data_IF_277010679872
#
_entry.id   IF_277010679872
#
_cell.length_a   1.000
_cell.length_b   1.000
_cell.length_c   1.000
_cell.angle_alpha   90.00
_cell.angle_beta   90.00
_cell.angle_gamma   90.00
#
_symmetry.space_group_name_H-M   'P 1'
#
loop_
_entity.id
_entity.type
_entity.pdbx_description
1 polymer ?
#
# COMPACT_ATOMS: atom_id res chain seq x y z
N UNK A 1 -18.30 22.23 -11.96
CA UNK A 1 -17.98 20.83 -12.03
C UNK A 1 -16.78 20.63 -12.72
N UNK A 2 -15.70 20.43 -12.11
CA UNK A 2 -14.31 20.61 -12.39
C UNK A 2 -13.97 19.66 -13.47
N UNK A 3 -13.51 20.02 -14.35
CA UNK A 3 -12.96 19.33 -15.29
C UNK A 3 -11.26 18.53 -15.09
N UNK A 4 -11.77 17.19 -14.43
CA UNK A 4 -9.98 16.88 -14.05
C UNK A 4 -8.89 16.61 -15.55
N UNK A 5 -8.01 17.24 -15.35
CA UNK A 5 -7.02 17.28 -16.50
C UNK A 5 -6.82 15.56 -17.05
N UNK A 6 -7.17 15.04 -18.28
CA UNK A 6 -6.75 13.73 -18.48
C UNK A 6 -5.23 13.84 -18.65
N UNK A 7 -4.69 12.80 -17.49
CA UNK A 7 -3.34 12.92 -17.39
C UNK A 7 -2.54 11.85 -18.21
N UNK A 8 -3.47 11.12 -18.80
CA UNK A 8 -3.13 9.67 -19.62
C UNK A 8 -3.90 10.41 -21.42
N UNK A 9 -3.28 10.27 -22.39
CA UNK A 9 -3.84 10.81 -23.67
C UNK A 9 -4.73 9.61 -24.05
N UNK A 10 -4.49 8.30 -23.77
CA UNK A 10 -5.17 7.36 -24.02
C UNK A 10 -6.31 6.64 -22.37
N UNK A 11 -7.18 6.31 -23.45
CA UNK A 11 -8.11 5.67 -22.35
C UNK A 11 -7.60 4.43 -21.67
N UNK A 12 -8.41 3.50 -20.85
CA UNK A 12 -8.22 2.54 -19.64
C UNK A 12 -8.71 1.12 -20.84
N UNK A 13 -9.90 1.92 -21.77
CA UNK A 13 -10.31 0.70 -22.94
C UNK A 13 -9.34 1.01 -24.50
N UNK A 14 -8.84 1.66 -24.46
CA UNK A 14 -7.90 1.54 -25.75
C UNK A 14 -6.84 0.38 -25.19
N UNK A 15 -6.43 1.15 -24.05
CA UNK A 15 -5.19 0.14 -23.29
C UNK A 15 -5.56 -1.63 -23.25
N UNK A 16 -6.87 -1.91 -22.93
CA UNK A 16 -7.60 -2.83 -23.21
C UNK A 16 -7.34 -3.94 -24.32
N UNK A 17 -8.03 -3.47 -24.92
CA UNK A 17 -7.52 -3.39 -26.69
C UNK A 17 -6.62 -3.16 -27.40
N UNK A 18 -6.31 -2.79 -27.21
CA UNK A 18 -4.38 -2.95 -27.79
C UNK A 18 -3.40 -4.32 -27.52
N UNK A 19 -4.07 -4.36 -25.90
CA UNK A 19 -3.36 -5.67 -25.25
C UNK A 19 -3.75 -7.04 -25.85
N UNK A 20 -5.21 -6.77 -25.71
CA UNK A 20 -5.92 -7.89 -26.60
C UNK A 20 -5.50 -8.11 -28.12
N UNK A 21 -5.39 -7.32 -29.04
CA UNK A 21 -5.15 -7.31 -30.36
C UNK A 21 -3.69 -8.14 -30.22
N UNK A 22 -2.65 -7.47 -29.29
CA UNK A 22 -1.50 -7.94 -29.46
C UNK A 22 -1.32 -9.40 -28.95
N UNK A 23 -2.33 -9.83 -27.85
CA UNK A 23 -2.05 -11.29 -27.82
C UNK A 23 -2.82 -11.85 -28.41
N UNK A 24 -3.52 -12.06 -29.24
CA UNK A 24 -4.33 -12.24 -30.37
C UNK A 24 -3.61 -12.03 -31.79
N UNK A 25 -2.03 -11.63 -31.60
CA UNK A 25 -1.02 -11.83 -32.49
C UNK A 25 -1.79 -11.04 -34.37
N UNK A 26 -3.01 -10.26 -33.57
CA UNK A 26 -3.80 -9.56 -34.81
C UNK A 26 -3.11 -8.36 -35.08
N UNK A 27 -2.29 -7.45 -34.30
CA UNK A 27 -1.62 -5.97 -34.61
C UNK A 27 -0.29 -6.49 -33.72
N UNK A 28 0.92 -6.17 -34.59
CA UNK A 28 1.85 -5.91 -34.05
C UNK A 28 2.15 -5.16 -33.22
N UNK A 29 3.43 -4.70 -32.02
CA UNK A 29 3.76 -4.09 -30.94
C UNK A 29 3.18 -2.32 -31.54
N UNK A 30 4.25 -2.35 -32.87
CA UNK A 30 4.31 -1.32 -33.42
C UNK A 30 2.82 0.00 -34.08
N UNK A 31 2.47 -1.27 -34.62
CA UNK A 31 0.77 -1.40 -35.47
C UNK A 31 -0.16 -0.80 -34.41
N UNK A 32 -0.22 -1.26 -32.87
CA UNK A 32 -0.65 -1.12 -31.68
C UNK A 32 -0.81 0.23 -31.53
N UNK A 33 0.58 0.41 -31.11
CA UNK A 33 1.17 1.61 -30.64
C UNK A 33 0.58 3.03 -31.77
N UNK A 34 0.48 2.82 -32.91
CA UNK A 34 0.27 4.14 -33.68
C UNK A 34 -1.44 4.07 -33.75
N UNK A 35 -2.00 3.19 -33.93
CA UNK A 35 -3.74 2.90 -34.26
C UNK A 35 -4.25 3.33 -32.52
N UNK A 36 -3.81 3.19 -31.14
CA UNK A 36 -4.39 3.46 -30.33
C UNK A 36 -3.41 4.59 -29.34
N UNK A 37 -2.64 5.30 -29.76
CA UNK A 37 -2.22 6.33 -29.15
C UNK A 37 -1.05 6.10 -28.06
N UNK A 38 -0.87 4.82 -27.74
CA UNK A 38 -0.15 3.87 -26.91
C UNK A 38 1.24 4.43 -26.72
N UNK A 39 2.28 5.04 -26.19
CA UNK A 39 3.66 4.69 -26.63
C UNK A 39 3.88 2.98 -26.65
N UNK A 40 4.79 2.53 -27.31
CA UNK A 40 5.61 1.44 -27.45
C UNK A 40 6.03 0.67 -26.30
N UNK A 41 6.85 1.78 -25.77
CA UNK A 41 7.46 1.33 -23.92
C UNK A 41 6.43 1.09 -23.09
N UNK A 42 4.94 1.41 -23.10
CA UNK A 42 4.09 1.26 -22.36
C UNK A 42 3.28 0.18 -22.41
N UNK A 43 2.90 -0.46 -23.69
CA UNK A 43 2.76 -1.42 -24.08
C UNK A 43 3.70 -2.31 -23.91
N UNK A 44 4.82 -2.75 -24.04
CA UNK A 44 5.80 -3.42 -23.83
C UNK A 44 6.15 -3.85 -22.31
N UNK A 45 5.94 -2.94 -21.87
CA UNK A 45 6.09 -2.81 -20.26
C UNK A 45 5.06 -3.46 -19.44
N UNK A 46 3.98 -3.83 -20.29
CA UNK A 46 2.44 -4.50 -19.84
C UNK A 46 2.11 -5.79 -20.38
N UNK A 47 3.20 -5.89 -21.03
CA UNK A 47 3.08 -7.39 -21.92
C UNK A 47 3.97 -8.33 -20.90
N UNK A 48 5.06 -7.57 -20.61
CA UNK A 48 6.02 -7.58 -19.83
C UNK A 48 5.81 -8.21 -18.13
N UNK A 49 4.76 -7.99 -18.30
CA UNK A 49 3.96 -8.29 -16.78
C UNK A 49 5.10 -7.07 -15.73
N UNK A 50 5.98 -6.23 -16.05
CA UNK A 50 6.61 -5.72 -15.20
C UNK A 50 5.50 -4.40 -14.81
N UNK A 51 4.46 -4.08 -15.04
CA UNK A 51 3.00 -2.92 -14.69
C UNK A 51 1.78 -3.61 -15.43
N UNK A 52 1.05 -3.67 -14.07
CA UNK A 52 -0.13 -3.81 -14.45
C UNK A 52 -0.96 -2.90 -15.87
N UNK A 53 -1.95 -3.65 -16.20
CA UNK A 53 -2.48 -2.83 -17.59
C UNK A 53 -3.81 -1.81 -17.01
N UNK A 54 -4.33 -1.97 -15.91
CA UNK A 54 -5.01 -1.06 -15.08
C UNK A 54 -3.99 -0.88 -13.77
N UNK A 55 -3.41 0.67 -13.84
CA UNK A 55 -2.32 0.63 -12.45
C UNK A 55 -3.26 1.96 -11.74
N UNK A 56 -3.67 2.08 -10.53
CA UNK A 56 -4.04 3.07 -9.58
C UNK A 56 -2.76 4.04 -9.43
N UNK A 57 -3.45 5.11 -10.22
CA UNK A 57 -2.39 6.17 -10.18
C UNK A 57 -2.40 7.28 -8.58
N UNK A 58 -3.67 6.64 -7.60
CA UNK A 58 -3.64 7.01 -6.16
C UNK A 58 -2.09 6.44 -5.27
N UNK A 59 -2.41 6.93 -4.02
CA UNK A 59 -1.75 6.40 -2.87
C UNK A 59 -2.63 4.86 -3.02
N UNK A 60 -1.97 3.87 -2.68
CA UNK A 60 -2.72 2.74 -1.55
C UNK A 60 -3.72 3.18 -1.16
N UNK A 61 -5.23 2.54 -1.17
CA UNK A 61 -5.93 3.24 -0.13
C UNK A 61 -5.96 1.79 1.05
N UNK A 62 -6.06 2.83 2.50
CA UNK A 62 -5.86 1.72 3.30
C UNK A 62 -7.20 0.83 3.04
N UNK A 63 -8.22 1.25 3.24
CA UNK A 63 -9.31 0.44 2.88
C UNK A 63 -9.51 -0.50 1.60
N UNK A 64 -9.70 -1.45 1.50
CA UNK A 64 -9.86 -2.91 0.58
C UNK A 64 -11.22 -2.02 -0.39
N UNK A 65 -11.22 -2.65 -1.54
CA UNK A 65 -12.14 -2.33 -2.58
C UNK A 65 -13.18 -3.12 -1.82
N UNK A 66 -13.47 -4.21 -1.28
CA UNK A 66 -14.55 -4.60 -0.93
C UNK A 66 -15.47 -3.76 0.57
N UNK A 67 -14.87 -3.03 1.22
CA UNK A 67 -15.01 -2.56 1.77
C UNK A 67 -15.50 -0.51 1.59
N UNK A 68 -14.31 -0.50 0.82
CA UNK A 68 -15.06 0.71 0.07
C UNK A 68 -16.86 0.36 -0.82
N UNK A 69 -16.79 -0.49 -1.47
CA UNK A 69 -17.97 -0.89 -1.79
C UNK A 69 -19.00 -1.21 -0.95
N UNK A 70 -18.98 -1.61 0.74
CA UNK A 70 -19.73 -1.92 2.13
C UNK A 70 -20.13 -0.23 2.31
N UNK A 71 -19.42 0.59 2.05
CA UNK A 71 -19.11 1.86 2.71
C UNK A 71 -20.30 2.85 1.61
N UNK A 72 -20.07 2.31 0.26
CA UNK A 72 -20.31 3.03 -0.70
C UNK A 72 -21.89 2.82 -0.53
N UNK A 73 -22.47 1.20 -0.37
CA UNK A 73 -24.03 0.78 -0.56
C UNK A 73 -24.70 1.50 0.61
N UNK A 74 -24.23 1.38 1.93
CA UNK A 74 -24.80 2.05 3.00
C UNK A 74 -24.64 3.36 2.46
N UNK A 75 -24.25 3.75 1.86
CA UNK A 75 -24.15 5.41 1.98
C UNK A 75 -25.42 5.35 1.02
N UNK A 76 -25.47 4.97 -0.05
CA UNK A 76 -26.74 5.03 -1.21
C UNK A 76 -28.00 4.33 -0.42
N UNK A 77 -27.86 3.33 0.33
CA UNK A 77 -28.84 3.15 1.15
C UNK A 77 -29.90 3.95 2.06
N UNK A 78 -28.86 4.58 2.83
CA UNK A 78 -29.24 5.44 3.58
C UNK A 78 -30.29 6.87 2.80
N UNK A 79 -29.44 7.21 1.54
CA UNK A 79 -29.68 8.22 0.96
C UNK A 79 -31.45 8.12 0.01
N UNK A 80 -31.44 6.36 -0.40
CA UNK A 80 -32.69 6.10 -0.63
C UNK A 80 -33.88 5.90 0.62
N UNK A 81 -33.41 5.76 1.52
CA UNK A 81 -34.35 5.72 2.83
C UNK A 81 -34.49 7.34 3.38
N UNK A 82 -34.08 8.22 2.66
CA UNK A 82 -34.25 9.66 2.38
C UNK A 82 -33.40 10.71 4.14
N UNK A 83 -32.22 9.65 4.09
CA UNK A 83 -31.73 10.01 4.70
C UNK A 83 -30.07 10.02 4.33
N UNK A 84 -29.97 11.06 3.59
CA UNK A 84 -28.49 11.34 2.34
C UNK A 84 -27.08 11.73 3.63
N UNK A 85 -26.87 11.23 3.69
CA UNK A 85 -25.49 11.22 4.64
C UNK A 85 -24.52 12.09 4.33
N UNK A 86 -23.85 13.31 4.83
CA UNK A 86 -22.74 14.19 4.80
C UNK A 86 -21.15 12.99 4.76
N UNK A 87 -20.44 14.15 4.07
CA UNK A 87 -18.90 13.43 4.43
C UNK A 87 -18.30 13.17 5.65
N UNK A 88 -19.15 14.20 6.75
CA UNK A 88 -18.64 14.19 7.71
C UNK A 88 -19.09 13.28 8.73
N UNK A 89 -20.51 12.75 8.57
CA UNK A 89 -21.33 11.48 8.89
C UNK A 89 -20.98 9.85 8.95
N UNK A 90 -20.07 10.28 7.51
CA UNK A 90 -19.53 8.98 7.02
C UNK A 90 -17.79 8.71 7.93
N UNK A 91 -17.04 9.87 8.43
CA UNK A 91 -15.98 9.99 8.81
C UNK A 91 -16.28 9.66 10.10
N UNK A 92 -17.23 10.23 11.15
CA UNK A 92 -17.82 9.82 12.40
C UNK A 92 -18.15 8.60 12.86
N UNK A 93 -18.68 7.85 11.55
CA UNK A 93 -19.16 6.67 11.70
C UNK A 93 -18.62 5.71 11.77
N UNK A 94 -17.17 5.88 11.27
CA UNK A 94 -15.85 5.04 10.71
C UNK A 94 -14.61 5.02 11.95
N UNK A 95 -14.76 6.44 12.23
CA UNK A 95 -14.07 6.60 13.67
C UNK A 95 -15.04 5.84 15.03
N UNK A 96 -16.23 6.16 14.94
CA UNK A 96 -16.55 5.86 16.09
C UNK A 96 -16.34 4.12 15.81
N UNK A 97 -16.54 3.32 14.71
CA UNK A 97 -16.26 1.89 14.67
C UNK A 97 -14.70 1.53 14.95
N UNK A 98 -14.28 2.36 14.56
CA UNK A 98 -12.61 1.74 15.15
C UNK A 98 -12.52 2.01 16.62
N UNK A 99 -12.74 2.92 17.05
CA UNK A 99 -12.64 3.12 18.92
C UNK A 99 -13.01 2.21 19.71
N UNK A 100 -14.74 1.57 18.91
CA UNK A 100 -15.16 0.10 19.66
C UNK A 100 -14.38 -0.76 19.20
N UNK A 101 -13.73 -1.11 17.31
CA UNK A 101 -13.22 -2.31 17.55
C UNK A 101 -12.01 -2.26 18.03
N UNK A 102 -11.57 -1.25 18.90
CA UNK A 102 -10.17 -1.33 19.17
C UNK A 102 -10.31 -1.27 21.29
N UNK A 103 -11.43 -0.93 21.60
CA UNK A 103 -11.80 -1.26 22.64
C UNK A 103 -12.08 -2.50 23.07
N UNK A 104 -12.12 -3.24 21.81
CA UNK A 104 -12.75 -5.25 22.22
C UNK A 104 -11.51 -5.87 21.73
N UNK A 105 -10.89 -5.59 20.94
CA UNK A 105 -9.48 -6.04 21.00
C UNK A 105 -8.41 -5.61 21.54
N UNK A 106 -8.28 -6.05 22.50
CA UNK A 106 -7.23 -5.06 23.54
C UNK A 106 -5.89 -5.80 23.16
N UNK A 107 -5.47 -6.60 22.48
CA UNK A 107 -4.48 -7.04 22.02
C UNK A 107 -4.06 -6.47 20.63
N UNK A 108 -5.14 -5.24 19.91
CA UNK A 108 -4.43 -4.72 19.32
C UNK A 108 -3.97 -3.54 19.74
N UNK A 109 -2.74 -2.94 19.93
CA UNK A 109 -2.15 -1.75 19.98
C UNK A 109 -2.12 -0.79 18.69
N UNK A 110 -2.58 0.44 18.89
CA UNK A 110 -1.60 0.86 18.02
C UNK A 110 -0.21 1.14 17.62
N UNK A 111 0.05 0.91 16.64
CA UNK A 111 1.68 1.24 16.63
C UNK A 111 1.75 2.61 16.46
N UNK A 112 2.55 3.65 17.17
CA UNK A 112 3.14 5.01 16.39
C UNK A 112 4.18 4.62 15.14
N UNK A 113 3.55 5.51 13.93
CA UNK A 113 4.81 4.92 12.44
C UNK A 113 6.12 5.50 13.23
N UNK A 114 7.30 4.73 13.19
CA UNK A 114 8.43 5.39 13.39
C UNK A 114 9.24 5.72 12.25
N UNK A 115 9.84 6.62 12.32
CA UNK A 115 10.33 7.33 11.02
C UNK A 115 11.63 5.95 10.90
N UNK A 116 11.30 5.15 10.24
CA UNK A 116 12.39 3.98 9.18
C UNK A 116 13.64 5.63 8.77
N UNK A 117 14.44 5.43 10.17
CA UNK A 117 15.97 6.34 9.77
C UNK A 117 16.13 5.57 8.18
N UNK A 118 17.51 6.28 7.84
CA UNK A 118 18.13 5.57 6.80
C UNK A 118 19.52 4.45 7.58
N UNK A 119 19.46 5.05 8.75
CA UNK A 119 20.51 4.26 9.36
C UNK A 119 19.78 2.33 9.75
N UNK A 120 18.61 2.57 10.14
CA UNK A 120 17.72 1.80 10.18
C UNK A 120 17.52 0.77 9.58
N UNK A 121 17.33 1.21 7.98
CA UNK A 121 17.26 0.81 6.29
C UNK A 121 18.31 0.05 5.88
N UNK A 122 19.87 0.47 6.43
CA UNK A 122 21.47 0.43 6.38
C UNK A 122 21.67 -0.55 7.21
N UNK A 123 21.63 -1.33 8.08
CA UNK A 123 21.29 -2.16 8.99
C UNK A 123 21.94 -3.41 7.97
N UNK A 124 22.98 -3.88 8.36
CA UNK A 124 23.15 -5.49 7.55
C UNK A 124 23.36 -6.33 8.87
N UNK A 125 22.76 -7.72 8.41
CA UNK A 125 23.32 -8.98 9.37
C UNK A 125 24.76 -8.72 10.16
N UNK A 126 25.89 -8.50 9.47
CA UNK A 126 27.24 -8.34 9.78
C UNK A 126 27.15 -7.17 10.55
N UNK A 127 26.81 -5.96 10.57
CA UNK A 127 26.29 -5.07 11.36
C UNK A 127 26.02 -5.33 12.77
N UNK A 128 24.49 -5.89 12.59
CA UNK A 128 24.37 -6.62 14.13
C UNK A 128 24.76 -7.63 14.85
N UNK A 129 25.94 -8.52 14.11
CA UNK A 129 26.66 -9.63 14.85
C UNK A 129 27.88 -8.81 15.30
N UNK A 130 28.50 -7.72 14.97
CA UNK A 130 29.71 -6.88 15.15
C UNK A 130 29.28 -5.98 16.43
N UNK A 131 28.04 -5.77 16.03
CA UNK A 131 27.70 -4.87 17.52
C UNK A 131 27.54 -5.77 18.64
N UNK A 132 26.51 -7.13 18.63
CA UNK A 132 26.38 -7.89 19.63
C UNK A 132 28.10 -8.54 20.21
N UNK A 133 29.15 -8.82 18.87
CA UNK A 133 30.52 -8.81 19.59
C UNK A 133 30.92 -7.74 20.58
N UNK A 134 31.02 -6.43 19.93
CA UNK A 134 31.68 -5.57 20.91
C UNK A 134 30.40 -5.36 22.38
N UNK A 135 29.49 -5.34 22.27
CA UNK A 135 28.55 -5.55 23.62
C UNK A 135 29.47 -6.47 24.26
N UNK A 136 29.56 -7.50 24.23
CA UNK A 136 30.29 -8.47 24.60
C UNK A 136 31.38 -8.50 25.56
N UNK A 137 32.14 -8.13 24.31
CA UNK A 137 33.82 -7.46 24.77
C UNK A 137 33.74 -6.21 25.60
N UNK A 138 32.76 -5.48 25.88
CA UNK A 138 32.52 -4.63 26.74
C UNK A 138 31.98 -4.79 28.12
N UNK A 139 31.23 -5.87 28.23
CA UNK A 139 30.52 -6.37 29.30
C UNK A 139 31.89 -7.05 30.34
N UNK A 140 32.49 -8.06 29.22
CA UNK A 140 34.03 -8.73 29.73
C UNK A 140 35.09 -7.94 30.54
N UNK A 141 34.76 -6.18 29.99
CA UNK A 141 35.70 -5.18 30.33
C UNK A 141 35.68 -5.26 31.35
N UNK A 142 34.31 -4.13 31.35
CA UNK A 142 33.42 -4.07 33.02
C UNK A 142 33.12 -5.12 33.37
N UNK A 143 33.41 -6.58 33.63
CA UNK A 143 33.31 -7.50 34.90
C UNK A 143 31.70 -7.59 34.68
N UNK A 144 31.10 -7.34 34.03
CA UNK A 144 29.67 -7.21 34.15
C UNK A 144 28.87 -8.04 32.77
N UNK A 145 29.46 -9.21 32.64
CA UNK A 145 29.13 -10.14 31.78
C UNK A 145 27.92 -11.18 32.09
N UNK A 146 28.15 -11.33 33.25
CA UNK A 146 27.13 -12.29 34.61
C UNK A 146 25.41 -11.35 34.40
N UNK A 147 25.02 -10.17 33.76
CA UNK A 147 23.67 -9.74 33.23
C UNK A 147 23.30 -10.61 32.25
N UNK A 148 24.03 -11.20 31.44
CA UNK A 148 23.69 -11.84 30.10
C UNK A 148 23.03 -13.17 30.64
N UNK A 149 23.48 -13.39 31.46
CA UNK A 149 23.22 -15.22 32.06
C UNK A 149 21.31 -15.04 32.81
N UNK A 150 21.42 -13.72 33.53
CA UNK A 150 19.84 -13.96 33.88
C UNK A 150 18.73 -13.50 32.91
N UNK A 151 17.80 -14.44 32.47
CA UNK A 151 16.77 -13.95 31.90
C UNK A 151 15.82 -12.94 32.47
N UNK A 152 15.35 -13.40 33.91
CA UNK A 152 14.58 -12.02 34.48
C UNK A 152 14.90 -10.52 34.19
N UNK A 153 16.00 -10.13 34.35
CA UNK A 153 16.66 -8.72 34.10
C UNK A 153 15.90 -8.09 32.62
N UNK A 154 15.21 -8.82 31.55
CA UNK A 154 15.15 -8.60 30.22
C UNK A 154 13.64 -7.94 30.16
N UNK A 155 12.61 -8.52 30.76
CA UNK A 155 11.20 -7.72 31.70
C UNK A 155 10.85 -7.10 32.73
#
# INVERSE_FOLDING_TARGET
MNKMAKKFKYSIEDMKSALADINNKILSLDKAAAQYGIPKSTLSMKLSGKTPPNRKMSPSSFLTVEEENKIKSWVLNNAKLGFPLRTDDVKDSVQKWMKLFLKRNPEIGKRNTEVISKATAAVTEDKIRNWFQELDSYLVSEGSRDVLNDATRIF
#
